data_IF_160123309716
#
_entry.id   IF_160123309716
#
_cell.length_a   1.000
_cell.length_b   1.000
_cell.length_c   1.000
_cell.angle_alpha   90.00
_cell.angle_beta   90.00
_cell.angle_gamma   90.00
#
_symmetry.space_group_name_H-M   'P 1'
#
loop_
_entity.id
_entity.type
_entity.pdbx_description
1 polymer ?
#
# COMPACT_ATOMS: atom_id res chain seq x y z
N UNK A 1 -4.18 -10.24 19.62
CA UNK A 1 -5.09 -10.76 18.54
C UNK A 1 -4.53 -11.11 17.29
N UNK A 2 -5.13 -12.40 17.22
CA UNK A 2 -5.33 -12.39 15.34
C UNK A 2 -6.38 -11.37 15.13
N UNK A 3 -6.52 -11.33 13.64
CA UNK A 3 -7.42 -10.44 13.00
C UNK A 3 -8.94 -11.14 13.10
N UNK A 4 -8.68 -12.28 12.90
CA UNK A 4 -10.42 -13.13 13.12
C UNK A 4 -11.34 -13.17 14.73
N UNK A 5 -9.96 -13.19 15.71
CA UNK A 5 -9.87 -12.98 17.20
C UNK A 5 -10.58 -11.57 17.82
N UNK A 6 -10.46 -10.55 16.73
CA UNK A 6 -11.02 -9.51 16.60
C UNK A 6 -11.93 -9.10 16.08
N UNK A 7 -12.26 -9.62 14.63
CA UNK A 7 -13.54 -9.91 14.40
C UNK A 7 -14.45 -10.76 15.06
N UNK A 8 -14.34 -11.68 16.01
CA UNK A 8 -15.24 -12.36 17.00
C UNK A 8 -15.90 -11.57 18.10
N UNK A 9 -14.48 -10.97 18.81
CA UNK A 9 -14.79 -10.29 19.98
C UNK A 9 -15.75 -8.89 19.97
N UNK A 10 -15.51 -8.19 18.39
CA UNK A 10 -16.67 -7.05 17.90
C UNK A 10 -17.70 -8.13 17.80
N UNK A 11 -17.65 -9.14 17.09
CA UNK A 11 -18.97 -9.58 16.89
C UNK A 11 -20.32 -9.59 18.28
N UNK A 12 -19.43 -10.51 18.96
CA UNK A 12 -20.17 -11.05 20.18
C UNK A 12 -20.18 -9.33 21.28
N UNK A 13 -19.52 -8.44 21.07
CA UNK A 13 -20.12 -7.01 21.79
C UNK A 13 -21.05 -6.50 21.08
N UNK A 14 -21.72 -7.09 19.57
CA UNK A 14 -22.53 -6.70 19.21
C UNK A 14 -23.93 -7.81 19.46
N UNK A 15 -23.83 -8.40 20.28
CA UNK A 15 -24.74 -9.37 20.28
C UNK A 15 -24.71 -10.53 19.12
N UNK A 16 -23.99 -10.77 18.61
CA UNK A 16 -24.13 -11.95 17.56
C UNK A 16 -22.77 -12.85 17.84
N UNK A 17 -22.47 -13.53 18.62
CA UNK A 17 -21.54 -14.45 19.42
C UNK A 17 -21.28 -15.18 18.06
N UNK A 18 -19.92 -15.10 17.51
CA UNK A 18 -19.34 -16.25 16.00
C UNK A 18 -18.35 -17.12 17.74
N UNK A 19 -18.48 -18.18 17.77
CA UNK A 19 -17.61 -18.99 18.37
C UNK A 19 -16.60 -19.83 17.93
N UNK A 20 -16.17 -19.02 17.29
CA UNK A 20 -14.72 -19.75 16.56
C UNK A 20 -13.33 -20.00 17.72
N UNK A 21 -12.94 -21.27 17.48
CA UNK A 21 -11.48 -21.83 18.22
C UNK A 21 -10.34 -21.38 18.02
N UNK A 22 -10.77 -21.51 16.36
CA UNK A 22 -9.33 -21.60 15.90
C UNK A 22 -10.37 -21.77 13.72
N UNK A 23 -8.94 -20.56 13.43
CA UNK A 23 -9.44 -20.83 11.89
C UNK A 23 -9.85 -21.80 10.31
N UNK A 24 -9.49 -22.94 10.97
CA UNK A 24 -10.18 -23.85 10.65
C UNK A 24 -11.64 -23.83 10.62
N UNK A 25 -12.33 -23.83 11.82
CA UNK A 25 -13.37 -23.76 11.96
C UNK A 25 -14.02 -22.59 10.84
N UNK A 26 -13.80 -21.63 10.48
CA UNK A 26 -13.89 -20.68 10.15
C UNK A 26 -14.16 -20.84 8.26
N UNK A 27 -13.09 -21.62 8.01
CA UNK A 27 -12.65 -22.16 6.78
C UNK A 27 -13.51 -23.55 6.52
N UNK A 28 -13.98 -24.48 7.78
CA UNK A 28 -15.12 -25.61 7.16
C UNK A 28 -16.34 -24.47 7.36
N UNK A 29 -16.82 -23.66 7.68
CA UNK A 29 -17.68 -22.72 7.58
C UNK A 29 -17.95 -21.94 6.19
N UNK A 30 -16.89 -21.89 5.51
CA UNK A 30 -16.61 -20.99 4.23
C UNK A 30 -16.62 -22.42 3.49
N UNK A 31 -16.43 -23.29 3.39
CA UNK A 31 -16.59 -24.34 2.70
C UNK A 31 -17.92 -25.23 2.85
N UNK A 32 -18.58 -24.78 3.93
CA UNK A 32 -20.05 -25.22 3.68
C UNK A 32 -20.88 -24.43 3.07
N UNK A 33 -20.37 -23.28 2.84
CA UNK A 33 -21.53 -22.34 2.22
C UNK A 33 -21.60 -21.45 1.14
N UNK A 34 -19.81 -22.59 0.47
CA UNK A 34 -19.39 -21.71 -0.78
C UNK A 34 -19.07 -22.93 -2.09
N UNK A 35 -19.63 -23.21 -2.62
CA UNK A 35 -20.15 -24.31 -3.66
C UNK A 35 -18.49 -24.49 -3.92
N UNK A 36 -17.39 -23.00 -4.76
CA UNK A 36 -15.95 -22.78 -5.22
C UNK A 36 -15.02 -23.51 -4.77
N UNK A 37 -15.39 -23.69 -3.09
CA UNK A 37 -14.15 -23.77 -1.26
C UNK A 37 -14.95 -24.84 -1.03
N UNK A 38 -16.03 -25.80 -1.50
CA UNK A 38 -16.52 -26.51 -0.90
C UNK A 38 -15.34 -28.21 -0.27
N UNK A 39 -14.32 -28.04 -1.33
CA UNK A 39 -13.39 -28.94 -1.39
C UNK A 39 -11.80 -28.70 -0.52
N UNK A 40 -12.23 -27.37 0.20
CA UNK A 40 -11.26 -26.54 1.13
C UNK A 40 -10.83 -26.78 2.00
N UNK A 41 -9.92 -27.49 3.12
CA UNK A 41 -9.94 -27.77 4.15
C UNK A 41 -8.50 -27.07 5.15
N UNK A 42 -8.30 -27.09 6.19
CA UNK A 42 -6.97 -27.14 6.64
C UNK A 42 -6.31 -28.12 6.35
N UNK A 43 -6.88 -29.25 7.01
CA UNK A 43 -5.85 -30.56 6.82
C UNK A 43 -5.97 -31.08 5.11
N UNK A 44 -6.61 -30.54 4.16
CA UNK A 44 -5.43 -30.45 3.01
C UNK A 44 -4.59 -30.06 3.17
N UNK A 45 -4.79 -28.43 3.01
CA UNK A 45 -3.72 -27.84 2.91
C UNK A 45 -2.42 -27.77 3.96
N UNK A 46 -2.38 -28.34 4.70
CA UNK A 46 -1.38 -28.97 5.23
C UNK A 46 -0.81 -30.43 4.77
N UNK A 47 -1.57 -31.19 3.90
CA UNK A 47 -1.25 -32.38 3.24
C UNK A 47 -0.34 -31.88 1.53
N UNK A 48 -1.15 -31.26 1.25
CA UNK A 48 -1.10 -30.18 -0.13
C UNK A 48 0.12 -29.02 -0.31
N UNK A 49 -0.03 -28.36 0.92
CA UNK A 49 0.66 -26.94 0.61
C UNK A 49 -0.17 -26.37 0.31
N UNK A 50 -0.54 -26.11 -0.72
CA UNK A 50 -1.70 -25.25 -1.17
C UNK A 50 -2.70 -26.06 -2.20
N UNK A 51 -3.64 -25.06 -2.19
CA UNK A 51 -4.85 -25.38 -2.77
C UNK A 51 -5.40 -24.04 -4.13
N UNK A 52 -5.31 -24.97 -5.32
CA UNK A 52 -6.10 -23.17 -6.04
C UNK A 52 -7.49 -23.26 -6.27
N UNK A 53 -7.94 -22.35 -6.60
CA UNK A 53 -9.52 -21.76 -6.15
C UNK A 53 -9.85 -21.93 -7.97
N UNK A 54 -11.17 -22.96 -8.57
CA UNK A 54 -12.14 -23.03 -7.68
C UNK A 54 -11.44 -24.72 -6.86
N UNK A 55 -11.60 -25.22 -5.78
CA UNK A 55 -11.61 -26.39 -5.10
C UNK A 55 -13.33 -27.23 -4.52
N UNK A 56 -13.65 -27.87 -5.25
CA UNK A 56 -15.41 -28.30 -5.00
C UNK A 56 -14.92 -29.85 -5.44
N UNK A 57 -15.97 -30.44 -5.21
CA UNK A 57 -16.63 -31.68 -5.71
C UNK A 57 -16.35 -32.15 -7.50
N UNK A 58 -16.57 -31.61 -8.09
CA UNK A 58 -15.69 -31.36 -9.55
C UNK A 58 -14.07 -31.83 -10.12
N UNK A 59 -13.50 -30.70 -8.88
CA UNK A 59 -12.13 -30.52 -8.61
C UNK A 59 -11.19 -30.77 -7.30
N UNK A 60 -11.63 -31.51 -6.64
CA UNK A 60 -11.79 -32.38 -5.37
C UNK A 60 -10.16 -31.84 -5.29
N UNK A 61 -8.95 -31.66 -5.75
CA UNK A 61 -7.63 -31.28 -5.42
C UNK A 61 -7.38 -30.14 -6.06
N UNK A 62 -8.19 -29.19 -6.45
CA UNK A 62 -8.15 -27.72 -6.71
C UNK A 62 -8.32 -27.52 -8.49
N UNK A 63 -8.13 -26.30 -9.21
CA UNK A 63 -7.90 -25.86 -10.41
C UNK A 63 -6.70 -25.30 -10.76
N UNK A 64 -5.84 -25.90 -11.22
CA UNK A 64 -4.11 -25.56 -11.55
C UNK A 64 -4.25 -24.58 -12.52
N UNK A 65 -5.59 -24.50 -13.54
CA UNK A 65 -5.56 -23.98 -14.98
C UNK A 65 -7.08 -23.44 -14.82
N UNK A 66 -7.33 -22.12 -14.33
CA UNK A 66 -9.09 -21.76 -14.81
C UNK A 66 -9.45 -21.89 -16.24
N UNK A 67 -10.70 -21.79 -16.47
CA UNK A 67 -11.57 -21.57 -17.95
C UNK A 67 -10.56 -22.29 -19.13
N UNK A 68 -10.03 -23.54 -19.08
CA UNK A 68 -9.55 -24.59 -19.87
C UNK A 68 -10.36 -24.57 -21.08
N UNK A 69 -11.49 -25.04 -21.00
CA UNK A 69 -12.61 -25.14 -21.97
C UNK A 69 -13.33 -24.12 -22.04
N UNK A 70 -14.20 -23.29 -21.52
CA UNK A 70 -14.83 -22.46 -21.62
C UNK A 70 -15.39 -21.26 -20.02
N UNK A 71 -15.46 -20.16 -20.57
CA UNK A 71 -15.90 -19.41 -19.10
C UNK A 71 -17.10 -20.12 -18.46
N UNK A 72 -17.22 -19.23 -17.47
CA UNK A 72 -18.55 -19.84 -16.38
C UNK A 72 -19.34 -18.99 -17.06
N UNK A 73 -19.33 -18.07 -17.71
CA UNK A 73 -20.76 -17.20 -18.49
C UNK A 73 -20.85 -17.46 -19.67
N UNK A 74 -19.92 -18.43 -19.96
CA UNK A 74 -19.90 -18.61 -21.75
C UNK A 74 -18.48 -17.87 -22.59
N UNK A 75 -18.88 -17.18 -22.99
CA UNK A 75 -17.84 -16.70 -24.56
C UNK A 75 -17.60 -15.28 -23.47
N UNK A 76 -16.26 -14.78 -23.56
CA UNK A 76 -15.74 -13.65 -23.65
C UNK A 76 -16.79 -12.61 -23.89
N UNK A 77 -16.85 -11.10 -22.99
CA UNK A 77 -17.88 -9.98 -23.43
C UNK A 77 -16.23 -9.07 -23.87
N UNK A 78 -16.54 -8.74 -25.05
CA UNK A 78 -15.58 -7.21 -24.93
C UNK A 78 -16.35 -6.12 -24.89
N UNK A 79 -15.36 -5.27 -24.36
CA UNK A 79 -16.53 -3.89 -23.86
C UNK A 79 -15.64 -3.09 -24.72
N UNK A 80 -16.31 -1.79 -25.23
CA UNK A 80 -15.87 -0.41 -26.25
C UNK A 80 -15.56 0.37 -24.96
N UNK A 81 -14.44 0.69 -24.69
CA UNK A 81 -14.23 1.98 -23.67
C UNK A 81 -13.30 2.71 -24.19
N UNK A 82 -13.51 4.05 -24.29
CA UNK A 82 -12.64 5.42 -24.60
C UNK A 82 -11.74 5.90 -23.71
N UNK A 83 -10.74 5.97 -24.13
CA UNK A 83 -9.42 6.27 -23.05
C UNK A 83 -9.65 7.82 -22.60
N UNK A 84 -9.93 8.05 -21.57
CA UNK A 84 -10.30 9.46 -20.50
C UNK A 84 -8.68 9.83 -20.21
N UNK A 85 -8.39 10.77 -20.86
CA UNK A 85 -6.96 11.31 -20.17
C UNK A 85 -7.42 11.93 -18.55
N UNK A 86 -6.25 11.81 -17.89
CA UNK A 86 -6.18 12.49 -16.52
C UNK A 86 -6.56 14.29 -16.75
N UNK A 87 -7.13 14.27 -15.43
CA UNK A 87 -6.82 15.68 -15.33
C UNK A 87 -6.13 16.54 -14.95
N UNK A 88 -5.06 15.63 -14.01
CA UNK A 88 -3.69 15.88 -13.97
C UNK A 88 -2.88 15.93 -14.43
N UNK A 89 -2.74 17.60 -15.17
CA UNK A 89 -2.06 18.05 -16.15
C UNK A 89 -0.94 18.88 -15.67
N UNK A 90 0.58 18.69 -15.94
CA UNK A 90 1.37 19.70 -15.65
C UNK A 90 1.59 21.38 -16.31
N UNK A 91 1.72 22.31 -15.79
CA UNK A 91 1.57 23.29 -16.16
C UNK A 91 3.11 24.27 -15.17
N UNK A 92 3.00 25.24 -15.36
CA UNK A 92 3.79 26.21 -15.18
C UNK A 92 4.17 26.02 -13.36
N UNK A 93 3.16 26.24 -12.58
CA UNK A 93 2.95 26.06 -11.48
C UNK A 93 3.44 24.42 -11.01
N UNK A 94 2.70 23.45 -11.34
CA UNK A 94 3.16 22.53 -11.17
C UNK A 94 3.52 21.31 -12.49
N UNK A 95 5.28 21.50 -12.52
CA UNK A 95 6.12 21.85 -13.81
C UNK A 95 6.25 19.73 -13.78
N UNK A 96 6.03 19.18 -12.79
CA UNK A 96 6.43 17.45 -12.29
C UNK A 96 5.25 16.59 -11.96
N UNK A 97 5.43 15.59 -12.62
CA UNK A 97 4.49 14.72 -12.66
C UNK A 97 4.99 13.25 -11.08
N UNK A 98 4.46 13.59 -9.74
CA UNK A 98 4.56 12.52 -8.78
C UNK A 98 3.71 11.09 -9.45
N UNK A 99 4.91 10.49 -9.35
CA UNK A 99 3.90 8.68 -9.10
C UNK A 99 4.31 7.81 -7.60
N UNK A 100 3.28 7.62 -7.30
CA UNK A 100 3.33 7.00 -6.16
C UNK A 100 3.60 5.28 -5.93
N UNK A 101 4.19 4.79 -4.92
CA UNK A 101 4.60 3.43 -5.20
C UNK A 101 5.23 2.78 -3.57
N UNK A 102 5.26 1.20 -3.92
CA UNK A 102 5.42 0.65 -2.81
C UNK A 102 7.33 0.25 -3.06
N UNK A 103 7.92 -0.16 -1.92
CA UNK A 103 9.21 -1.00 -1.95
C UNK A 103 8.72 -2.23 -1.36
N UNK A 104 10.00 -3.09 -1.21
CA UNK A 104 10.23 -4.61 -0.78
C UNK A 104 9.97 -4.31 0.42
N UNK A 105 10.76 -3.33 1.44
CA UNK A 105 11.03 -3.85 2.77
C UNK A 105 9.74 -3.37 3.75
N UNK A 106 8.81 -2.42 3.08
CA UNK A 106 7.66 -2.05 3.88
C UNK A 106 6.12 -2.40 2.95
N UNK A 107 4.97 -3.18 3.79
CA UNK A 107 4.02 -3.50 3.68
C UNK A 107 3.48 -2.49 3.75
N UNK A 108 2.06 -1.46 2.78
CA UNK A 108 1.08 -0.40 2.59
C UNK A 108 1.71 0.24 4.03
N UNK A 109 0.84 0.77 4.35
CA UNK A 109 1.16 1.86 5.45
C UNK A 109 2.11 1.60 6.65
N UNK A 110 2.92 0.37 6.38
CA UNK A 110 4.13 -0.15 7.17
C UNK A 110 3.92 -0.27 8.53
N UNK A 111 2.22 -0.32 9.17
CA UNK A 111 1.95 -0.67 10.44
C UNK A 111 2.32 -1.40 11.39
N UNK A 112 2.66 -3.15 10.57
CA UNK A 112 3.47 -3.83 10.87
C UNK A 112 5.03 -4.08 10.59
N UNK A 113 5.13 -3.89 9.25
CA UNK A 113 6.86 -4.24 9.03
C UNK A 113 7.75 -2.61 9.45
N UNK A 114 7.60 -1.34 9.85
CA UNK A 114 7.75 -0.27 10.68
C UNK A 114 8.21 -0.87 11.81
N UNK A 115 7.98 -2.10 12.41
CA UNK A 115 7.59 -2.54 13.49
C UNK A 115 9.40 -3.77 13.43
N UNK A 116 9.79 -4.12 12.62
CA UNK A 116 10.53 -5.51 12.26
C UNK A 116 11.71 -4.28 11.57
N UNK A 117 12.83 -5.63 11.70
CA UNK A 117 14.22 -4.78 11.03
C UNK A 117 14.23 -4.17 9.88
N UNK A 118 12.89 -4.47 9.09
CA UNK A 118 13.01 -3.78 7.58
C UNK A 118 12.84 -2.32 8.19
N UNK A 119 12.59 -1.51 8.97
CA UNK A 119 12.86 0.03 8.64
C UNK A 119 14.64 0.35 9.21
N UNK A 120 15.40 -0.75 9.36
CA UNK A 120 16.61 -0.24 8.90
C UNK A 120 17.09 -0.04 7.72
N UNK A 121 16.76 -0.89 6.76
CA UNK A 121 16.52 -0.22 5.39
C UNK A 121 15.99 0.72 4.69
N UNK A 122 14.74 1.65 4.88
CA UNK A 122 14.41 2.45 4.63
C UNK A 122 13.35 2.78 5.67
N UNK A 123 14.29 3.50 6.60
CA UNK A 123 13.47 4.48 8.01
C UNK A 123 12.55 5.52 7.30
N UNK A 124 12.52 6.04 6.40
CA UNK A 124 11.54 7.17 5.79
C UNK A 124 11.04 7.26 4.17
N UNK A 125 9.78 7.53 4.08
CA UNK A 125 9.91 7.93 2.60
C UNK A 125 10.13 9.06 2.11
N UNK A 126 11.09 8.86 0.64
CA UNK A 126 11.82 9.99 0.15
C UNK A 126 11.06 10.47 -1.31
N UNK A 127 11.36 11.63 -1.73
CA UNK A 127 11.38 12.23 -3.08
C UNK A 127 13.15 11.65 -4.07
N UNK A 128 12.10 10.32 -4.54
CA UNK A 128 13.43 10.18 -6.00
C UNK A 128 12.81 11.20 -7.02
N UNK A 129 14.21 11.92 -7.44
CA UNK A 129 14.18 13.26 -8.75
C UNK A 129 15.18 12.75 -9.35
N UNK A 130 15.00 12.77 -11.06
CA UNK A 130 16.23 13.08 -11.42
C UNK A 130 17.34 14.09 -11.88
N UNK A 131 18.34 13.57 -12.40
CA UNK A 131 19.43 14.73 -11.56
C UNK A 131 19.41 16.00 -12.77
N UNK A 132 18.57 15.74 -13.42
CA UNK A 132 18.16 17.16 -14.40
C UNK A 132 17.39 17.54 -13.65
N UNK A 133 16.11 17.47 -13.41
CA UNK A 133 15.55 18.06 -12.39
C UNK A 133 15.82 18.50 -11.51
N UNK A 134 16.61 18.05 -10.56
CA UNK A 134 17.37 18.11 -9.47
C UNK A 134 18.51 19.59 -9.47
N UNK A 135 19.10 19.53 -11.00
CA UNK A 135 20.32 20.67 -10.88
C UNK A 135 19.32 22.03 -11.41
N UNK A 136 18.07 21.90 -11.77
CA UNK A 136 16.96 23.09 -12.56
C UNK A 136 16.94 23.48 -10.85
N UNK A 137 16.55 23.14 -9.85
CA UNK A 137 16.23 23.32 -8.82
C UNK A 137 16.84 23.62 -7.46
N UNK A 138 18.11 23.54 -7.89
CA UNK A 138 18.99 23.83 -6.63
C UNK A 138 19.14 22.52 -5.67
N UNK A 139 18.42 21.46 -6.07
CA UNK A 139 18.53 20.44 -4.91
C UNK A 139 19.69 19.38 -5.29
N UNK A 140 19.81 18.90 -3.92
CA UNK A 140 21.60 17.96 -3.62
C UNK A 140 20.59 17.05 -3.02
N UNK A 141 21.67 16.00 -2.92
CA UNK A 141 21.09 14.94 -2.14
C UNK A 141 21.28 14.90 -0.92
N UNK A 142 19.53 14.75 -0.40
CA UNK A 142 19.39 14.47 0.85
C UNK A 142 19.08 15.45 1.64
N UNK A 143 19.30 16.84 0.51
CA UNK A 143 18.33 17.94 1.04
C UNK A 143 16.67 17.57 1.23
N UNK A 144 15.71 18.79 2.17
CA UNK A 144 14.69 18.49 2.26
C UNK A 144 14.32 19.49 0.95
N UNK A 145 13.26 18.51 0.83
CA UNK A 145 12.49 19.26 -0.35
C UNK A 145 10.97 19.32 -0.05
N UNK A 146 10.00 20.36 -0.29
CA UNK A 146 9.02 20.83 -0.46
C UNK A 146 8.02 20.03 -1.56
N UNK A 147 6.82 19.56 -1.39
CA UNK A 147 6.53 18.96 -2.58
C UNK A 147 5.00 19.70 -2.25
N UNK A 148 4.26 20.50 -3.46
CA UNK A 148 3.24 21.30 -3.55
C UNK A 148 2.48 20.55 -4.92
N UNK A 149 1.28 20.09 -4.80
CA UNK A 149 0.36 19.56 -5.65
C UNK A 149 -0.98 20.83 -4.99
N UNK A 150 -2.47 20.61 -6.04
CA UNK A 150 -3.61 21.28 -5.99
C UNK A 150 -4.22 20.91 -4.88
N UNK A 151 -3.80 19.16 -4.20
CA UNK A 151 -4.57 18.77 -2.89
C UNK A 151 -3.70 19.37 -1.61
N UNK A 152 -2.41 19.60 -1.36
CA UNK A 152 -1.71 20.09 -0.35
C UNK A 152 -0.51 19.77 -0.61
N UNK A 153 0.51 20.10 0.44
CA UNK A 153 1.87 20.02 0.88
C UNK A 153 1.98 18.80 1.53
N UNK A 154 3.76 18.81 1.17
CA UNK A 154 4.47 16.97 2.46
C UNK A 154 6.64 18.08 2.02
N UNK A 155 6.93 17.60 2.79
CA UNK A 155 8.81 17.86 2.61
C UNK A 155 8.93 16.32 2.95
N UNK A 156 9.60 16.10 1.70
CA UNK A 156 10.50 14.51 2.01
C UNK A 156 11.92 14.99 1.95
N UNK A 157 13.10 14.17 2.57
CA UNK A 157 14.01 14.04 1.89
C UNK A 157 14.71 13.67 0.22
N UNK A 158 15.21 14.23 -0.36
CA UNK A 158 15.49 14.03 -2.18
C UNK A 158 16.70 12.85 -2.14
N UNK A 159 16.29 12.11 -2.99
CA UNK A 159 16.94 11.35 -3.64
C UNK A 159 17.27 11.20 -5.11
N UNK A 160 18.68 11.96 -5.20
CA UNK A 160 18.90 12.14 -6.64
C UNK A 160 19.51 10.73 -7.45
N UNK A 161 18.52 10.43 -8.59
CA UNK A 161 18.55 8.97 -8.67
C UNK A 161 18.19 9.15 -10.65
N UNK A 162 18.57 8.15 -11.50
CA UNK A 162 18.04 7.88 -13.13
C UNK A 162 16.89 6.99 -13.59
N UNK A 163 16.84 6.71 -11.93
CA UNK A 163 15.85 5.71 -11.85
C UNK A 163 14.15 6.04 -12.48
N UNK A 164 14.07 7.70 -12.20
CA UNK A 164 12.58 8.29 -12.53
C UNK A 164 13.25 8.84 -14.02
N UNK A 165 12.37 8.98 -14.81
CA UNK A 165 12.48 9.90 -16.09
C UNK A 165 12.28 11.46 -15.91
N UNK A 166 13.06 12.28 -16.82
CA UNK A 166 12.76 13.93 -16.42
C UNK A 166 12.06 14.10 -16.63
N UNK A 167 10.79 14.86 -15.74
CA UNK A 167 9.62 15.44 -15.31
C UNK A 167 9.23 14.31 -14.60
N UNK A 168 9.54 13.65 -13.75
CA UNK A 168 8.56 12.66 -12.78
C UNK A 168 9.45 12.56 -12.23
N UNK A 169 8.79 12.33 -10.52
CA UNK A 169 9.54 12.36 -9.40
C UNK A 169 8.68 11.21 -8.37
N UNK A 170 8.91 10.62 -7.62
CA UNK A 170 8.39 9.01 -7.32
C UNK A 170 8.61 9.49 -5.57
N UNK A 171 7.71 8.68 -4.87
CA UNK A 171 7.65 8.42 -3.40
C UNK A 171 6.97 7.37 -3.10
N UNK A 172 7.07 6.74 -1.55
CA UNK A 172 6.76 6.08 -1.34
C UNK A 172 5.78 6.40 -0.06
N UNK A 173 4.54 5.64 0.30
CA UNK A 173 3.71 5.91 1.32
C UNK A 173 3.61 4.69 2.80
N UNK A 174 5.09 4.62 3.35
CA UNK A 174 4.90 3.50 3.83
C UNK A 174 4.82 4.45 5.45
N UNK A 175 4.94 5.05 5.68
CA UNK A 175 5.34 6.22 6.67
C UNK A 175 4.23 7.56 6.53
N UNK A 176 3.55 7.66 7.63
CA UNK A 176 2.09 8.26 7.82
C UNK A 176 2.67 10.26 7.81
N UNK A 177 3.95 9.99 8.60
CA UNK A 177 4.69 10.92 8.50
C UNK A 177 5.50 12.06 7.34
N UNK A 178 5.64 11.07 6.34
CA UNK A 178 5.60 11.37 4.73
C UNK A 178 4.60 12.73 3.99
N UNK A 179 3.23 12.23 4.72
CA UNK A 179 2.40 12.49 3.95
C UNK A 179 1.96 12.73 2.27
N UNK A 180 2.32 11.62 1.85
CA UNK A 180 2.03 11.31 0.40
C UNK A 180 0.09 11.24 -0.07
N UNK A 181 -0.53 10.83 1.32
CA UNK A 181 -1.65 10.89 0.72
C UNK A 181 -2.86 12.23 0.81
N UNK A 182 -1.74 13.03 1.22
CA UNK A 182 -2.20 14.39 1.46
C UNK A 182 -2.01 15.30 0.32
N UNK A 183 -0.94 14.68 -0.77
CA UNK A 183 -0.51 15.55 -1.75
C UNK A 183 -1.29 14.85 -3.49
N UNK A 184 -1.33 13.96 -3.04
CA UNK A 184 -2.45 13.23 -3.30
C UNK A 184 -4.07 13.87 -4.21
N UNK A 185 -4.33 13.56 -5.47
CA UNK A 185 -5.75 13.88 -6.01
C UNK A 185 -6.68 13.46 -5.63
N UNK A 186 -8.08 13.52 -5.09
CA UNK A 186 -9.13 12.91 -5.26
C UNK A 186 -10.04 12.35 -6.59
N UNK A 187 -9.13 12.65 -7.46
CA UNK A 187 -9.90 11.99 -9.14
C UNK A 187 -9.60 10.92 -8.99
N UNK A 188 -10.98 10.18 -9.33
CA UNK A 188 -10.66 9.18 -9.70
C UNK A 188 -12.06 8.26 -10.61
N UNK A 189 -11.89 7.05 -11.10
CA UNK A 189 -12.88 6.74 -12.46
C UNK A 189 -14.30 6.76 -11.63
N UNK A 190 -15.32 7.26 -12.25
CA UNK A 190 -16.69 7.27 -12.39
C UNK A 190 -17.16 6.31 -12.11
N UNK A 191 -16.89 5.50 -12.54
CA UNK A 191 -18.10 3.53 -12.25
C UNK A 191 -17.35 2.94 -11.03
N UNK A 192 -16.04 2.83 -10.80
CA UNK A 192 -15.31 2.05 -9.65
C UNK A 192 -15.15 3.00 -8.63
N UNK A 193 -14.63 4.14 -8.57
CA UNK A 193 -13.97 5.21 -8.24
C UNK A 193 -12.58 4.63 -7.66
N UNK A 194 -12.08 4.25 -8.81
CA UNK A 194 -10.65 3.91 -8.58
C UNK A 194 -9.61 5.05 -8.17
N UNK A 195 -8.78 5.22 -7.54
CA UNK A 195 -8.14 6.58 -7.62
C UNK A 195 -6.87 6.60 -8.28
N UNK A 196 -6.54 7.73 -8.63
CA UNK A 196 -5.80 7.95 -9.35
C UNK A 196 -4.29 8.14 -8.65
N UNK A 197 -3.92 7.57 -7.65
CA UNK A 197 -2.76 8.55 -7.06
C UNK A 197 -1.39 8.25 -7.40
N UNK A 198 -0.92 7.50 -8.17
CA UNK A 198 -0.08 7.36 -9.14
C UNK A 198 0.25 8.63 -10.75
N UNK A 199 -0.60 9.65 -10.76
CA UNK A 199 -0.23 10.69 -11.26
C UNK A 199 -0.99 12.26 -10.68
N UNK A 200 -0.21 12.79 -10.57
CA UNK A 200 -0.28 14.06 -9.66
C UNK A 200 0.46 15.46 -9.95
N UNK A 201 0.12 16.68 -10.67
CA UNK A 201 0.78 17.46 -10.92
C UNK A 201 1.61 17.94 -9.79
N UNK A 202 2.63 18.39 -9.65
CA UNK A 202 3.58 18.50 -8.45
C UNK A 202 4.28 19.88 -8.83
N UNK A 203 4.78 20.52 -7.68
CA UNK A 203 5.65 21.37 -7.47
C UNK A 203 6.96 21.13 -6.78
N UNK A 204 8.17 20.72 -6.85
CA UNK A 204 9.44 20.74 -6.19
C UNK A 204 10.66 21.59 -5.58
N UNK A 205 10.56 21.65 -4.63
CA UNK A 205 11.46 23.40 -4.14
C UNK A 205 12.54 22.91 -2.84
N UNK A 206 13.40 23.34 -2.74
CA UNK A 206 14.41 23.27 -2.19
C UNK A 206 14.04 23.96 -0.67
N UNK A 207 13.74 23.75 0.34
CA UNK A 207 13.55 23.79 1.77
C UNK A 207 14.88 24.25 2.49
N UNK A 208 15.02 25.45 2.86
CA UNK A 208 16.21 25.37 3.85
C UNK A 208 16.13 24.92 5.37
N UNK A 209 15.15 25.18 6.16
CA UNK A 209 14.90 24.96 7.37
C UNK A 209 13.03 24.18 7.50
N UNK A 210 13.03 22.93 8.01
CA UNK A 210 11.60 22.49 8.31
C UNK A 210 11.12 23.68 9.65
N UNK A 211 9.67 23.36 8.75
CA UNK A 211 8.10 24.47 9.60
C UNK A 211 9.04 23.75 11.32
N UNK A 212 8.21 24.69 12.24
CA UNK A 212 7.96 24.00 13.59
C UNK A 212 6.89 22.66 13.11
N UNK A 213 5.85 22.61 12.23
CA UNK A 213 5.23 21.44 12.26
C UNK A 213 5.66 20.42 11.55
N UNK A 214 6.50 21.11 10.77
CA UNK A 214 7.02 19.69 10.21
C UNK A 214 7.97 18.99 11.05
N UNK A 215 8.98 19.82 11.72
CA UNK A 215 9.43 19.02 12.83
C UNK A 215 8.81 18.44 13.90
N UNK A 216 7.12 18.80 14.20
CA UNK A 216 6.95 18.31 15.57
C UNK A 216 6.43 16.77 14.58
N UNK A 217 5.84 17.17 13.45
CA UNK A 217 5.37 15.94 12.64
C UNK A 217 6.65 14.75 13.15
N UNK A 218 7.79 15.29 12.21
CA UNK A 218 8.92 13.76 12.12
C UNK A 218 9.10 13.35 13.93
N UNK A 219 9.20 14.51 15.12
CA UNK A 219 9.76 13.89 16.03
C UNK A 219 8.62 12.88 16.69
N UNK A 220 7.62 13.11 16.21
CA UNK A 220 6.99 12.36 16.85
C UNK A 220 6.94 10.85 15.98
N UNK A 221 7.09 10.78 14.97
CA UNK A 221 7.79 9.31 14.09
C UNK A 221 9.09 8.64 14.89
N UNK A 222 9.82 9.67 15.17
CA UNK A 222 11.07 9.52 15.65
C UNK A 222 10.99 8.24 16.94
N UNK A 223 9.79 9.00 17.97
CA UNK A 223 9.21 8.75 19.17
C UNK A 223 8.58 7.27 19.05
N UNK A 224 7.93 7.20 18.38
CA UNK A 224 6.85 5.69 17.51
C UNK A 224 8.12 4.22 17.01
N UNK A 225 8.75 5.27 17.04
CA UNK A 225 10.35 4.14 16.01
C UNK A 225 11.31 3.29 17.31
N UNK A 226 11.88 4.64 18.26
CA UNK A 226 12.48 4.53 19.20
C UNK A 226 11.66 3.26 20.40
N UNK A 227 9.97 3.71 20.31
CA UNK A 227 9.02 3.09 21.56
C UNK A 227 9.20 1.46 20.81
N UNK A 228 9.18 1.56 19.65
CA UNK A 228 8.87 0.17 19.14
C UNK A 228 10.24 -1.17 19.26
N UNK A 229 11.65 0.12 19.26
CA UNK A 229 12.76 -0.58 19.50
C UNK A 229 12.71 -0.90 20.99
N UNK A 230 12.72 -0.27 22.02
CA UNK A 230 12.95 -1.04 23.06
C UNK A 230 11.58 -2.30 23.96
N UNK A 231 10.59 -1.87 22.99
CA UNK A 231 10.08 -3.07 23.03
C UNK A 231 10.40 -4.23 22.76
N UNK A 232 10.81 -4.31 21.34
CA UNK A 232 11.51 -5.26 20.46
C UNK A 232 13.11 -5.98 21.88
N UNK A 233 13.60 -5.18 22.26
CA UNK A 233 14.42 -5.33 23.01
C UNK A 233 13.76 -6.03 24.57
N UNK A 234 12.97 -5.60 24.92
CA UNK A 234 12.56 -6.35 26.39
C UNK A 234 12.13 -7.77 26.06
N UNK A 235 11.29 -7.84 24.68
CA UNK A 235 10.91 -9.68 24.23
C UNK A 235 12.19 -9.96 23.92
N UNK A 236 13.38 -9.73 23.93
CA UNK A 236 14.41 -10.71 24.04
C UNK A 236 15.48 -11.06 24.83
N UNK A 237 14.89 -10.55 26.50
CA UNK A 237 15.61 -10.84 27.38
C UNK A 237 14.37 -11.51 28.05
N UNK A 238 12.94 -12.06 27.92
CA UNK A 238 12.03 -12.72 28.31
C UNK A 238 11.77 -13.95 27.73
#
# INVERSE_FOLDING_TARGET
>A
YEDWEVTTKLSEALGYPMPYNHASEIMDEIAALTPTFHGVSFKKLDEMGSVQWPCDDEHPDGTPIMHIDEFVRGKGKFFITQYVPTTEKVNAKFPLILTTGRILSQYNVGAQTRRTQNTAWHPEDILEIHPHDAEERGVKEGDWVGIVSRAGETVLRAKITERVQVGVVYTTFHHPESGANVITTDNSDWATNCPEFKVTAVQVSRVSQLSDWQKHYKTFSEAQIAFAGKKAEAAKVS
#
